data_IF_150411723145
#
_entry.id   IF_150411723145
#
_cell.length_a   1.000
_cell.length_b   1.000
_cell.length_c   1.000
_cell.angle_alpha   90.00
_cell.angle_beta   90.00
_cell.angle_gamma   90.00
#
_symmetry.space_group_name_H-M   'P 1'
#
loop_
_entity.id
_entity.type
_entity.pdbx_description
1 polymer ?
#
# COMPACT_ATOMS: atom_id res chain seq x y z
N UNK A 1 34.60 1.89 -36.32
CA UNK A 1 34.21 1.03 -35.49
C UNK A 1 33.44 1.68 -33.96
N UNK A 2 32.66 1.69 -33.65
CA UNK A 2 32.08 2.20 -33.24
C UNK A 2 31.35 1.40 -32.18
N UNK A 3 31.86 1.07 -30.79
CA UNK A 3 30.67 0.04 -30.03
C UNK A 3 29.48 0.69 -29.17
N UNK A 4 28.68 0.01 -30.03
CA UNK A 4 27.02 -0.34 -29.54
C UNK A 4 27.57 -0.56 -28.31
N UNK A 5 27.18 -0.44 -26.60
CA UNK A 5 27.26 -1.16 -26.00
C UNK A 5 25.19 -1.26 -26.02
N UNK A 6 25.06 -2.33 -25.55
CA UNK A 6 24.44 -3.17 -26.00
C UNK A 6 23.42 -3.61 -24.00
N UNK A 7 22.21 -2.68 -23.56
CA UNK A 7 21.44 -3.07 -22.75
C UNK A 7 22.00 -2.62 -21.66
N UNK A 8 22.02 -1.51 -20.91
CA UNK A 8 21.11 -1.44 -19.92
C UNK A 8 19.93 -1.55 -19.40
N UNK A 9 19.90 -2.87 -18.66
CA UNK A 9 18.86 -3.22 -18.53
C UNK A 9 17.73 -2.57 -18.07
N UNK A 10 16.21 -2.04 -19.44
CA UNK A 10 15.07 -1.96 -18.72
C UNK A 10 14.65 -2.09 -17.54
N UNK A 11 15.37 -1.13 -16.71
CA UNK A 11 14.10 -1.25 -15.34
C UNK A 11 12.29 -1.53 -15.62
N UNK A 12 12.17 -2.28 -16.48
CA UNK A 12 11.09 -2.88 -16.61
C UNK A 12 10.44 -3.49 -15.24
N UNK A 13 10.29 -2.95 -14.07
CA UNK A 13 9.30 -3.35 -13.27
C UNK A 13 8.42 -2.34 -13.01
N UNK A 14 7.18 -2.57 -14.11
CA UNK A 14 6.08 -1.87 -13.45
C UNK A 14 5.38 -2.97 -12.07
N UNK A 15 6.42 -2.63 -11.12
CA UNK A 15 5.85 -3.37 -10.09
C UNK A 15 4.26 -3.25 -9.70
N UNK A 16 3.65 -4.15 -9.90
CA UNK A 16 1.90 -3.93 -9.89
C UNK A 16 2.04 -4.38 -8.22
N UNK A 17 2.39 -3.50 -7.56
CA UNK A 17 1.93 -3.63 -5.81
C UNK A 17 0.40 -4.07 -5.56
N UNK A 18 0.42 -5.03 -4.77
CA UNK A 18 -0.99 -6.07 -4.93
C UNK A 18 -1.75 -5.17 -3.77
N UNK A 19 -2.57 -4.30 -4.03
CA UNK A 19 -3.43 -3.87 -2.83
C UNK A 19 -4.83 -4.27 -2.93
N UNK A 20 -4.59 -4.31 -1.41
CA UNK A 20 -6.30 -5.51 -0.72
C UNK A 20 -6.57 -4.66 0.16
N UNK A 21 -8.20 -3.82 0.01
CA UNK A 21 -8.21 -3.48 0.74
C UNK A 21 -10.12 -4.10 1.40
N UNK A 22 -9.78 -3.79 3.00
CA UNK A 22 -10.58 -4.72 4.03
C UNK A 22 -11.25 -3.97 4.91
N UNK A 23 -12.47 -4.00 4.76
CA UNK A 23 -13.27 -3.14 5.81
C UNK A 23 -13.73 -3.79 7.28
N UNK A 24 -13.84 -3.12 8.38
CA UNK A 24 -14.14 -3.79 9.61
C UNK A 24 -15.22 -3.00 10.29
N UNK A 25 -16.54 -3.10 10.63
CA UNK A 25 -17.03 -2.33 11.04
C UNK A 25 -18.01 -1.11 10.54
N UNK A 26 -17.04 -0.64 8.93
CA UNK A 26 -16.89 0.81 8.76
C UNK A 26 -18.44 1.07 8.47
N UNK A 27 -18.86 1.91 8.94
CA UNK A 27 -20.42 2.75 8.15
C UNK A 27 -20.45 3.27 6.95
N UNK A 28 -19.14 4.00 6.79
CA UNK A 28 -18.66 4.40 5.17
C UNK A 28 -17.65 4.13 5.12
N UNK A 29 -17.87 3.25 3.62
CA UNK A 29 -16.20 2.64 3.29
C UNK A 29 -16.75 3.81 1.16
N UNK A 30 -15.15 4.73 1.66
CA UNK A 30 -14.72 5.08 0.53
C UNK A 30 -14.60 4.67 -0.83
N UNK A 31 -14.59 5.10 -1.51
CA UNK A 31 -14.90 4.20 -3.25
C UNK A 31 -13.19 3.74 -2.83
N UNK A 32 -13.06 2.06 -3.43
CA UNK A 32 -12.16 0.96 -3.20
C UNK A 32 -11.26 1.63 -4.48
N UNK A 33 -11.29 2.09 -5.23
CA UNK A 33 -10.35 2.26 -6.74
C UNK A 33 -9.80 3.55 -6.23
N UNK A 34 -10.13 4.30 -5.65
CA UNK A 34 -10.03 5.68 -5.27
C UNK A 34 -8.87 5.44 -3.89
N UNK A 35 -9.18 4.68 -3.33
CA UNK A 35 -8.21 4.16 -2.03
C UNK A 35 -6.72 3.28 -2.57
N UNK A 36 -7.14 2.35 -3.66
CA UNK A 36 -5.84 1.36 -4.01
C UNK A 36 -5.53 3.07 -5.04
N UNK A 37 -6.04 3.37 -5.28
CA UNK A 37 -5.05 4.60 -6.36
C UNK A 37 -4.24 5.63 -5.49
N UNK A 38 -4.62 6.23 -4.33
CA UNK A 38 -4.26 6.73 -3.12
C UNK A 38 -2.91 6.06 -2.25
N UNK A 39 -3.06 4.40 -2.55
CA UNK A 39 -2.02 3.81 -1.73
C UNK A 39 -0.88 3.60 -2.62
N UNK A 40 -1.26 3.38 -4.53
CA UNK A 40 -0.32 3.25 -5.21
C UNK A 40 0.50 3.98 -5.95
N UNK A 41 -0.01 5.83 -5.32
CA UNK A 41 0.76 6.94 -5.49
C UNK A 41 1.87 6.95 -4.72
N UNK A 42 1.61 6.95 -3.03
CA UNK A 42 2.27 7.48 -2.16
C UNK A 42 3.31 6.15 -2.37
N UNK A 43 3.12 4.85 -2.95
CA UNK A 43 4.30 3.40 -2.96
C UNK A 43 5.05 4.26 -4.04
N UNK A 44 4.98 4.39 -4.94
CA UNK A 44 5.82 5.12 -6.13
C UNK A 44 6.53 5.93 -5.51
N UNK A 45 6.62 6.91 -4.96
CA UNK A 45 7.02 7.75 -4.21
C UNK A 45 8.37 7.41 -3.07
N UNK A 46 8.20 6.07 -2.79
CA UNK A 46 8.74 5.49 -1.47
C UNK A 46 9.73 4.91 -2.04
N UNK A 47 10.18 4.15 -3.45
CA UNK A 47 10.76 3.08 -3.90
C UNK A 47 10.56 1.80 -2.84
N UNK A 48 9.49 1.52 -2.67
CA UNK A 48 9.66 0.39 -1.28
C UNK A 48 9.24 -0.91 -2.48
N UNK A 49 10.28 -1.94 -1.57
CA UNK A 49 10.54 -3.54 -2.22
C UNK A 49 9.06 -4.08 -1.95
N UNK A 50 7.78 -4.10 -1.60
CA UNK A 50 6.84 -4.78 -1.28
C UNK A 50 6.11 -5.40 -1.97
N UNK A 51 5.35 -6.54 -2.51
CA UNK A 51 5.02 -7.14 -3.12
C UNK A 51 3.33 -7.23 -3.02
N UNK A 52 2.91 -6.80 -2.48
CA UNK A 52 1.46 -7.01 -1.41
C UNK A 52 1.33 -6.03 -0.38
N UNK A 53 0.32 -4.97 -0.14
CA UNK A 53 0.08 -4.18 1.02
C UNK A 53 -1.87 -4.54 1.33
N UNK A 54 -1.62 -4.78 2.52
CA UNK A 54 -3.33 -4.64 2.96
C UNK A 54 -3.31 -3.34 3.73
N UNK A 55 -4.65 -3.00 3.10
CA UNK A 55 -5.19 -1.84 4.01
C UNK A 55 -6.18 -2.22 4.59
N UNK A 56 -6.53 -2.04 5.79
CA UNK A 56 -7.71 -1.89 6.98
C UNK A 56 -8.42 -0.65 6.98
N UNK A 57 -9.60 -0.57 6.52
CA UNK A 57 -10.48 0.55 7.01
C UNK A 57 -11.08 0.10 8.03
N UNK A 58 -10.85 0.35 9.67
CA UNK A 58 -11.99 0.55 10.83
C UNK A 58 -12.48 1.57 10.99
N UNK A 59 -12.91 1.36 12.20
CA UNK A 59 -14.07 2.08 12.96
C UNK A 59 -13.05 2.09 13.87
N UNK A 60 -12.97 3.73 14.63
CA UNK A 60 -11.73 4.31 15.44
C UNK A 60 -11.88 3.06 17.37
N UNK A 61 -12.98 2.77 17.25
CA UNK A 61 -13.31 1.56 18.36
C UNK A 61 -12.11 0.31 18.32
N UNK A 62 -12.44 0.18 16.85
CA UNK A 62 -11.90 -1.00 16.43
C UNK A 62 -10.23 -0.61 16.22
N UNK A 63 -9.43 0.60 16.25
CA UNK A 63 -8.50 0.47 15.94
C UNK A 63 -7.52 1.20 17.36
N UNK A 64 -8.23 1.68 18.36
CA UNK A 64 -8.17 1.50 19.69
C UNK A 64 -7.84 0.28 20.31
N UNK A 65 -8.66 -0.68 20.07
CA UNK A 65 -8.48 -1.89 20.59
C UNK A 65 -7.26 -2.52 19.94
N UNK A 66 -6.98 -2.24 18.45
CA UNK A 66 -5.42 -3.03 18.13
C UNK A 66 -4.48 -1.90 18.82
N UNK A 67 -4.58 -1.18 19.08
CA UNK A 67 -3.50 -0.32 19.52
C UNK A 67 -3.01 -0.70 20.68
N UNK A 68 -4.15 -0.84 22.11
CA UNK A 68 -3.94 -1.30 23.36
C UNK A 68 -3.38 -3.03 22.78
N UNK A 69 -4.15 -3.77 22.54
CA UNK A 69 -3.73 -5.16 22.42
C UNK A 69 -1.66 -5.22 21.83
N UNK A 70 -1.68 -4.74 20.62
CA UNK A 70 -0.77 -4.68 20.10
C UNK A 70 0.60 -3.46 20.05
N UNK A 71 0.40 -2.36 20.28
CA UNK A 71 1.09 -1.59 20.72
C UNK A 71 1.03 -1.30 22.07
N UNK A 72 0.43 -1.89 23.02
CA UNK A 72 0.36 -1.14 24.27
C UNK A 72 0.01 0.89 24.00
N UNK A 73 -0.70 1.15 23.51
CA UNK A 73 -0.95 2.37 23.31
C UNK A 73 -2.77 2.63 23.62
N UNK A 74 -3.24 3.30 24.46
CA UNK A 74 -4.47 3.03 24.67
C UNK A 74 -5.56 4.96 23.73
N UNK A 75 -4.41 4.81 22.61
CA UNK A 75 -4.83 6.06 21.55
C UNK A 75 -5.02 5.26 20.37
#
# INVERSE_FOLDING_TARGET
MTSADPGSPERSADSVVDVNVSTKRVDICPDREALVDAARYVLRGEHVPFERIGLVLADHDVVTELNSRYLNHDW
#
